data_IF_339707506391
#
_entry.id   IF_339707506391
#
_cell.length_a   1.000
_cell.length_b   1.000
_cell.length_c   1.000
_cell.angle_alpha   90.00
_cell.angle_beta   90.00
_cell.angle_gamma   90.00
#
_symmetry.space_group_name_H-M   'P 1'
#
loop_
_entity.id
_entity.type
_entity.pdbx_description
1 polymer ?
2 non-polymer ?
3 non-polymer ?
4 water ?
#
# COMPACT_ATOMS: atom_id res chain seq x y z
N UNK A 16 3.96 7.41 25.65
CA UNK A 16 5.32 7.75 25.25
C UNK A 16 5.34 8.43 23.88
N UNK A 17 6.38 9.23 23.65
CA UNK A 17 6.51 10.02 22.43
C UNK A 17 7.74 9.60 21.64
N UNK A 18 7.61 9.59 20.31
CA UNK A 18 8.70 9.25 19.41
C UNK A 18 8.70 10.25 18.25
N UNK A 19 9.89 10.74 17.91
CA UNK A 19 10.02 11.75 16.88
C UNK A 19 9.67 11.23 15.51
N UNK A 20 10.61 10.48 14.91
CA UNK A 20 10.46 9.97 13.55
C UNK A 20 10.52 8.45 13.50
N UNK A 21 9.38 7.80 13.19
CA UNK A 21 9.38 6.33 13.15
C UNK A 21 10.14 5.77 11.94
N UNK A 22 10.55 6.66 11.03
CA UNK A 22 11.27 6.25 9.81
C UNK A 22 12.76 6.59 9.90
N UNK A 23 13.19 7.16 11.02
CA UNK A 23 14.59 7.55 11.20
C UNK A 23 15.52 6.34 11.04
N UNK A 24 16.61 6.54 10.30
CA UNK A 24 17.52 5.44 9.95
C UNK A 24 18.19 4.83 11.18
N UNK A 25 18.72 5.67 12.06
CA UNK A 25 19.37 5.19 13.27
C UNK A 25 18.39 4.44 14.17
N UNK A 26 17.12 4.86 14.15
CA UNK A 26 16.09 4.22 14.95
C UNK A 26 15.84 2.79 14.45
N UNK A 27 15.71 2.64 13.14
CA UNK A 27 15.44 1.34 12.54
C UNK A 27 16.62 0.39 12.72
N UNK A 28 17.83 0.94 12.66
CA UNK A 28 19.03 0.13 12.86
C UNK A 28 19.05 -0.45 14.27
N UNK A 29 18.58 0.34 15.23
CA UNK A 29 18.57 -0.08 16.63
C UNK A 29 17.42 -1.03 16.93
N UNK A 30 16.27 -0.79 16.33
CA UNK A 30 15.12 -1.68 16.50
C UNK A 30 15.45 -3.07 15.97
N UNK A 31 16.10 -3.12 14.81
CA UNK A 31 16.51 -4.38 14.22
C UNK A 31 17.64 -5.02 15.00
N UNK A 32 18.59 -4.19 15.43
CA UNK A 32 19.78 -4.67 16.14
C UNK A 32 19.43 -5.42 17.43
N UNK A 33 18.31 -5.04 18.03
CA UNK A 33 17.90 -5.60 19.31
C UNK A 33 16.74 -6.59 19.24
N UNK A 34 16.45 -7.11 18.05
CA UNK A 34 15.42 -8.14 17.91
C UNK A 34 15.93 -9.48 18.45
N UNK A 35 15.06 -10.21 19.14
CA UNK A 35 15.40 -11.54 19.62
C UNK A 35 15.69 -12.45 18.42
N UNK A 36 14.84 -12.33 17.40
CA UNK A 36 15.05 -13.00 16.12
C UNK A 36 15.36 -11.94 15.06
N UNK A 37 16.64 -11.54 14.95
CA UNK A 37 16.97 -10.54 13.94
C UNK A 37 16.77 -11.08 12.53
N UNK A 38 16.52 -10.18 11.57
CA UNK A 38 16.35 -10.55 10.18
C UNK A 38 17.45 -11.49 9.71
N UNK A 39 18.66 -11.23 10.19
CA UNK A 39 19.84 -12.01 9.80
C UNK A 39 19.69 -13.49 10.17
N UNK A 40 18.75 -13.80 11.06
CA UNK A 40 18.62 -15.14 11.61
C UNK A 40 17.47 -15.93 10.99
N UNK A 41 16.71 -15.33 10.08
CA UNK A 41 15.62 -16.04 9.44
C UNK A 41 16.17 -17.16 8.56
N UNK A 42 15.42 -18.26 8.42
CA UNK A 42 15.84 -19.31 7.48
C UNK A 42 15.85 -18.82 6.02
N UNK A 43 14.96 -17.89 5.69
CA UNK A 43 14.85 -17.37 4.34
C UNK A 43 15.54 -16.02 4.17
N UNK A 44 16.50 -15.73 5.05
CA UNK A 44 17.39 -14.59 4.88
C UNK A 44 18.75 -15.10 4.40
N UNK A 45 19.39 -14.33 3.53
CA UNK A 45 20.71 -14.67 3.03
C UNK A 45 21.59 -13.44 2.95
N UNK A 46 22.69 -13.46 3.71
CA UNK A 46 23.66 -12.37 3.73
C UNK A 46 24.83 -12.67 2.79
N UNK A 47 25.31 -11.64 2.10
CA UNK A 47 26.47 -11.77 1.22
C UNK A 47 27.45 -10.62 1.46
N UNK A 48 28.73 -10.96 1.51
CA UNK A 48 29.78 -9.98 1.76
C UNK A 48 30.38 -9.50 0.45
N UNK A 49 29.53 -8.94 -0.40
CA UNK A 49 29.96 -8.37 -1.68
C UNK A 49 28.95 -7.34 -2.15
N UNK A 50 29.26 -6.66 -3.24
CA UNK A 50 28.37 -5.63 -3.79
C UNK A 50 27.11 -6.28 -4.38
N UNK A 51 26.05 -5.49 -4.47
CA UNK A 51 24.82 -5.95 -5.12
C UNK A 51 25.08 -6.18 -6.60
N UNK A 52 24.86 -7.43 -7.08
CA UNK A 52 25.15 -7.70 -8.49
C UNK A 52 24.29 -6.90 -9.45
N UNK A 53 24.77 -6.73 -10.69
CA UNK A 53 24.03 -6.01 -11.70
C UNK A 53 22.78 -6.79 -12.10
N UNK A 54 21.64 -6.10 -12.11
CA UNK A 54 20.37 -6.71 -12.48
C UNK A 54 19.75 -5.91 -13.62
N UNK A 55 19.34 -6.61 -14.67
CA UNK A 55 18.95 -5.97 -15.92
C UNK A 55 17.85 -6.78 -16.62
N UNK A 56 16.98 -6.11 -17.40
CA UNK A 56 15.94 -6.85 -18.13
C UNK A 56 16.46 -7.96 -19.04
N UNK A 57 15.71 -9.07 -19.11
CA UNK A 57 16.01 -10.19 -20.02
C UNK A 57 17.45 -10.68 -19.86
N UNK A 58 17.84 -10.98 -18.63
CA UNK A 58 19.21 -11.36 -18.33
C UNK A 58 19.32 -12.24 -17.09
N UNK A 59 20.25 -13.18 -17.11
CA UNK A 59 20.50 -14.07 -15.98
C UNK A 59 21.50 -13.48 -15.00
N UNK A 60 21.44 -13.96 -13.76
CA UNK A 60 22.42 -13.60 -12.75
C UNK A 60 22.31 -14.56 -11.56
N UNK A 61 23.37 -14.63 -10.76
CA UNK A 61 23.42 -15.55 -9.63
C UNK A 61 22.86 -14.91 -8.37
N UNK A 62 21.86 -15.56 -7.78
CA UNK A 62 21.25 -15.10 -6.55
C UNK A 62 21.34 -16.22 -5.51
N UNK A 63 22.51 -16.31 -4.88
CA UNK A 63 22.79 -17.40 -3.95
C UNK A 63 23.08 -18.68 -4.69
N UNK A 64 22.48 -19.78 -4.23
CA UNK A 64 22.69 -21.08 -4.85
C UNK A 64 22.02 -21.15 -6.23
N UNK A 65 20.92 -20.44 -6.38
CA UNK A 65 20.09 -20.54 -7.58
C UNK A 65 20.51 -19.57 -8.68
N UNK A 66 20.30 -19.99 -9.93
CA UNK A 66 20.41 -19.11 -11.07
C UNK A 66 19.02 -18.58 -11.40
N UNK A 67 18.94 -17.29 -11.71
CA UNK A 67 17.66 -16.59 -11.84
C UNK A 67 17.59 -15.83 -13.16
N UNK A 68 16.53 -16.08 -13.93
CA UNK A 68 16.30 -15.31 -15.15
C UNK A 68 15.36 -14.16 -14.89
N UNK A 69 15.84 -12.95 -15.15
CA UNK A 69 15.05 -11.73 -15.05
C UNK A 69 14.38 -11.44 -16.39
N UNK A 70 13.08 -11.16 -16.37
CA UNK A 70 12.36 -10.79 -17.57
C UNK A 70 12.43 -9.26 -17.74
N UNK A 71 11.29 -8.58 -17.68
CA UNK A 71 11.30 -7.12 -17.83
C UNK A 71 10.96 -6.40 -16.53
N UNK A 72 11.35 -5.13 -16.46
CA UNK A 72 11.09 -4.28 -15.31
C UNK A 72 9.60 -3.98 -15.19
N UNK A 73 9.03 -4.26 -14.01
CA UNK A 73 7.60 -4.11 -13.79
C UNK A 73 7.22 -2.70 -13.34
N UNK A 74 8.05 -2.11 -12.49
CA UNK A 74 7.77 -0.77 -11.98
C UNK A 74 8.89 -0.18 -11.16
N UNK A 75 8.84 1.13 -10.98
CA UNK A 75 9.80 1.85 -10.14
C UNK A 75 9.08 2.70 -9.11
N UNK A 76 9.56 2.64 -7.87
CA UNK A 76 8.95 3.38 -6.78
C UNK A 76 9.83 4.53 -6.33
N UNK A 77 9.67 4.93 -5.07
CA UNK A 77 10.43 6.03 -4.52
C UNK A 77 11.88 5.63 -4.24
N UNK A 78 12.12 4.34 -4.02
CA UNK A 78 13.43 3.85 -3.60
C UNK A 78 13.97 2.66 -4.41
N UNK A 79 13.08 1.86 -4.99
CA UNK A 79 13.46 0.54 -5.50
C UNK A 79 12.99 0.23 -6.92
N UNK A 80 13.57 -0.85 -7.48
CA UNK A 80 13.15 -1.39 -8.77
C UNK A 80 12.55 -2.77 -8.57
N UNK A 81 11.45 -3.05 -9.25
CA UNK A 81 10.78 -4.34 -9.15
C UNK A 81 10.73 -5.00 -10.52
N UNK A 82 11.40 -6.15 -10.65
CA UNK A 82 11.46 -6.90 -11.90
C UNK A 82 10.64 -8.17 -11.81
N UNK A 83 10.23 -8.67 -12.96
CA UNK A 83 9.61 -10.00 -13.10
C UNK A 83 10.73 -11.02 -13.27
N UNK A 84 10.51 -12.25 -12.83
CA UNK A 84 11.58 -13.25 -12.89
C UNK A 84 11.08 -14.69 -12.75
N UNK A 85 11.93 -15.63 -13.17
CA UNK A 85 11.69 -17.06 -13.01
C UNK A 85 13.01 -17.76 -12.72
N UNK A 86 12.93 -18.99 -12.21
CA UNK A 86 14.12 -19.81 -11.97
C UNK A 86 14.44 -20.67 -13.19
N UNK A 96 6.38 -20.75 -12.73
CA UNK A 96 5.83 -19.83 -11.75
C UNK A 96 6.66 -18.56 -11.66
N UNK A 97 6.09 -17.43 -12.06
CA UNK A 97 6.78 -16.15 -12.01
C UNK A 97 6.76 -15.57 -10.59
N UNK A 98 7.77 -14.77 -10.28
CA UNK A 98 7.82 -14.04 -9.02
C UNK A 98 8.56 -12.72 -9.26
N UNK A 99 8.60 -11.85 -8.25
CA UNK A 99 9.22 -10.54 -8.41
C UNK A 99 10.49 -10.39 -7.58
N UNK A 100 11.38 -9.52 -8.05
CA UNK A 100 12.57 -9.14 -7.32
C UNK A 100 12.55 -7.65 -7.00
N UNK A 101 12.38 -7.31 -5.72
CA UNK A 101 12.45 -5.92 -5.31
C UNK A 101 13.89 -5.57 -4.94
N UNK A 102 14.51 -4.76 -5.77
CA UNK A 102 15.93 -4.42 -5.64
C UNK A 102 16.09 -2.99 -5.14
N UNK A 103 16.94 -2.80 -4.12
CA UNK A 103 17.06 -1.51 -3.47
C UNK A 103 18.48 -1.24 -2.95
N UNK A 104 18.94 -0.01 -3.16
CA UNK A 104 20.17 0.48 -2.54
C UNK A 104 19.85 1.72 -1.72
N UNK A 105 20.22 1.75 -0.43
CA UNK A 105 20.91 0.71 0.35
C UNK A 105 19.99 -0.45 0.70
N UNK A 106 20.50 -1.40 1.48
CA UNK A 106 19.73 -2.58 1.86
C UNK A 106 18.52 -2.18 2.71
N UNK A 107 17.44 -2.95 2.57
CA UNK A 107 16.21 -2.69 3.31
C UNK A 107 15.72 -3.95 4.03
N UNK A 108 16.48 -4.40 5.04
CA UNK A 108 16.02 -5.53 5.85
C UNK A 108 14.73 -5.22 6.59
N UNK A 109 14.46 -3.95 6.80
CA UNK A 109 13.27 -3.52 7.54
C UNK A 109 11.98 -3.97 6.85
N UNK A 110 11.90 -3.76 5.54
CA UNK A 110 10.72 -4.16 4.79
C UNK A 110 10.51 -5.66 4.88
N UNK A 111 11.61 -6.42 4.91
CA UNK A 111 11.53 -7.86 5.04
C UNK A 111 11.02 -8.23 6.43
N UNK A 112 11.49 -7.51 7.45
CA UNK A 112 11.02 -7.74 8.80
C UNK A 112 9.51 -7.50 8.89
N UNK A 113 9.05 -6.36 8.41
CA UNK A 113 7.64 -6.01 8.44
C UNK A 113 6.81 -7.08 7.74
N UNK A 114 7.20 -7.42 6.53
CA UNK A 114 6.48 -8.42 5.73
C UNK A 114 6.34 -9.72 6.48
N UNK A 115 7.43 -10.14 7.10
CA UNK A 115 7.44 -11.38 7.87
C UNK A 115 6.43 -11.31 9.01
N UNK A 116 6.51 -10.24 9.79
CA UNK A 116 5.61 -10.08 10.95
C UNK A 116 4.16 -10.03 10.51
N UNK A 117 3.88 -9.31 9.42
CA UNK A 117 2.52 -9.17 8.94
C UNK A 117 1.90 -10.53 8.60
N UNK A 118 2.66 -11.39 7.93
CA UNK A 118 2.14 -12.69 7.52
C UNK A 118 2.00 -13.64 8.71
N UNK A 119 2.80 -13.43 9.75
CA UNK A 119 2.70 -14.18 10.99
C UNK A 119 1.40 -13.84 11.73
N UNK A 120 1.08 -12.55 11.79
CA UNK A 120 0.00 -12.06 12.63
C UNK A 120 -1.36 -12.12 11.94
N UNK A 121 -1.36 -12.17 10.61
CA UNK A 121 -2.60 -12.23 9.85
C UNK A 121 -3.28 -13.59 10.00
N UNK A 122 -4.61 -13.59 9.96
CA UNK A 122 -5.36 -14.83 9.83
C UNK A 122 -5.10 -15.30 8.39
N UNK A 123 -4.73 -16.58 8.22
CA UNK A 123 -4.36 -17.08 6.88
C UNK A 123 -5.35 -16.74 5.77
N UNK A 124 -6.62 -16.51 6.13
CA UNK A 124 -7.64 -16.17 5.16
C UNK A 124 -7.45 -14.76 4.60
N UNK A 125 -6.61 -13.96 5.26
CA UNK A 125 -6.45 -12.56 4.93
C UNK A 125 -5.24 -12.29 4.01
N UNK A 126 -4.27 -13.20 4.06
CA UNK A 126 -2.95 -12.96 3.46
C UNK A 126 -2.98 -12.72 1.95
N UNK A 127 -4.08 -13.10 1.30
CA UNK A 127 -4.19 -12.94 -0.15
C UNK A 127 -4.31 -11.47 -0.54
N UNK A 128 -4.61 -10.62 0.43
CA UNK A 128 -4.76 -9.19 0.17
C UNK A 128 -3.41 -8.47 0.20
N UNK A 129 -2.34 -9.20 0.44
CA UNK A 129 -1.01 -8.61 0.56
C UNK A 129 0.03 -9.42 -0.20
N UNK A 130 1.25 -8.91 -0.23
CA UNK A 130 2.34 -9.54 -0.96
C UNK A 130 3.28 -10.27 -0.03
N UNK A 131 3.44 -11.57 -0.26
CA UNK A 131 4.38 -12.38 0.49
C UNK A 131 5.80 -12.20 -0.03
N UNK A 132 6.75 -12.09 0.89
CA UNK A 132 8.16 -12.15 0.57
C UNK A 132 8.64 -13.56 0.85
N UNK A 133 9.18 -14.21 -0.17
CA UNK A 133 9.61 -15.60 -0.04
C UNK A 133 11.02 -15.69 0.56
N UNK A 134 11.87 -14.74 0.20
CA UNK A 134 13.23 -14.72 0.72
C UNK A 134 13.85 -13.33 0.58
N UNK A 135 14.98 -13.13 1.23
CA UNK A 135 15.68 -11.86 1.17
C UNK A 135 17.17 -12.09 1.03
N UNK A 136 17.79 -11.36 0.11
CA UNK A 136 19.23 -11.46 -0.11
C UNK A 136 19.88 -10.10 0.17
N UNK A 137 20.58 -10.02 1.30
CA UNK A 137 21.20 -8.77 1.74
C UNK A 137 22.66 -8.71 1.31
N UNK A 138 23.06 -7.55 0.76
CA UNK A 138 24.42 -7.34 0.31
C UNK A 138 25.04 -6.15 1.03
N UNK A 139 26.30 -5.86 0.72
CA UNK A 139 27.04 -4.81 1.40
C UNK A 139 26.45 -3.42 1.17
N UNK A 140 25.78 -3.25 0.03
CA UNK A 140 25.31 -1.93 -0.39
C UNK A 140 23.87 -1.93 -0.87
N UNK A 141 23.19 -3.07 -0.74
CA UNK A 141 21.81 -3.18 -1.18
C UNK A 141 21.21 -4.53 -0.88
N UNK A 142 19.98 -4.75 -1.34
CA UNK A 142 19.27 -5.99 -1.07
C UNK A 142 18.35 -6.39 -2.22
N UNK A 143 18.09 -7.70 -2.30
CA UNK A 143 17.09 -8.25 -3.22
C UNK A 143 16.05 -8.99 -2.40
N UNK A 144 14.81 -8.53 -2.46
CA UNK A 144 13.69 -9.19 -1.81
C UNK A 144 12.87 -9.94 -2.84
N UNK A 145 12.71 -11.25 -2.62
CA UNK A 145 11.97 -12.11 -3.53
C UNK A 145 10.55 -12.27 -3.04
N UNK A 146 9.58 -11.94 -3.88
CA UNK A 146 8.20 -11.92 -3.44
C UNK A 146 7.17 -12.34 -4.49
N UNK A 147 5.90 -12.28 -4.08
CA UNK A 147 4.79 -12.69 -4.91
C UNK A 147 4.55 -11.72 -6.06
N UNK A 148 4.07 -12.23 -7.19
CA UNK A 148 3.83 -11.42 -8.38
C UNK A 148 2.36 -11.04 -8.52
N UNK A 149 2.13 -9.78 -8.91
CA UNK A 149 0.81 -9.30 -9.31
C UNK A 149 0.97 -8.67 -10.68
N UNK A 150 0.22 -9.18 -11.66
CA UNK A 150 0.59 -9.03 -13.05
C UNK A 150 -0.05 -7.86 -13.83
N UNK A 151 -1.01 -7.16 -13.23
CA UNK A 151 -1.80 -6.19 -14.01
C UNK A 151 -1.72 -4.75 -13.50
N UNK A 152 -0.53 -4.35 -13.07
CA UNK A 152 -0.24 -2.96 -12.84
C UNK A 152 -0.88 -2.35 -11.61
N UNK A 153 -0.57 -1.08 -11.38
CA UNK A 153 -1.02 -0.37 -10.17
C UNK A 153 -2.41 0.21 -10.32
N UNK A 154 -2.97 0.63 -9.18
CA UNK A 154 -4.24 1.33 -9.18
C UNK A 154 -4.06 2.71 -9.82
N UNK A 155 -2.89 3.31 -9.61
CA UNK A 155 -2.57 4.58 -10.24
C UNK A 155 -2.63 4.43 -11.75
N UNK A 156 -2.03 3.36 -12.25
CA UNK A 156 -2.05 3.07 -13.67
C UNK A 156 -3.48 2.89 -14.17
N UNK A 157 -4.28 2.14 -13.41
CA UNK A 157 -5.67 1.92 -13.77
C UNK A 157 -6.41 3.25 -13.87
N UNK A 158 -6.16 4.14 -12.93
CA UNK A 158 -6.76 5.48 -12.95
C UNK A 158 -6.35 6.20 -14.24
N UNK A 159 -5.08 6.07 -14.62
CA UNK A 159 -4.58 6.68 -15.84
C UNK A 159 -5.25 6.09 -17.08
N UNK A 160 -5.50 4.79 -17.05
CA UNK A 160 -6.12 4.12 -18.19
C UNK A 160 -7.51 4.71 -18.45
N UNK A 161 -8.21 5.09 -17.38
CA UNK A 161 -9.54 5.67 -17.53
C UNK A 161 -9.48 7.10 -18.06
N UNK A 162 -8.43 7.83 -17.69
CA UNK A 162 -8.21 9.18 -18.21
C UNK A 162 -8.19 9.19 -19.75
N UNK A 163 -7.64 8.13 -20.33
CA UNK A 163 -7.53 8.02 -21.78
C UNK A 163 -8.72 7.26 -22.39
N UNK A 164 -9.88 7.39 -21.78
CA UNK A 164 -11.12 6.85 -22.33
C UNK A 164 -12.18 7.94 -22.35
N UNK A 165 -13.27 7.72 -23.10
CA UNK A 165 -14.40 8.64 -23.07
C UNK A 165 -14.96 8.89 -21.67
N UNK A 166 -15.07 7.83 -20.87
CA UNK A 166 -15.65 7.94 -19.53
C UNK A 166 -14.72 8.69 -18.57
N UNK A 167 -13.45 8.82 -18.92
CA UNK A 167 -12.48 9.63 -18.18
C UNK A 167 -12.18 9.17 -16.75
N UNK A 168 -13.21 8.77 -16.00
CA UNK A 168 -13.02 8.31 -14.63
C UNK A 168 -13.54 6.89 -14.42
N UNK A 169 -12.96 6.22 -13.43
CA UNK A 169 -13.39 4.89 -13.04
C UNK A 169 -14.85 4.91 -12.60
N UNK A 170 -15.63 3.88 -12.97
CA UNK A 170 -17.05 3.88 -12.59
C UNK A 170 -17.23 3.70 -11.09
N UNK A 171 -18.35 4.21 -10.57
CA UNK A 171 -18.62 4.21 -9.13
C UNK A 171 -18.61 2.81 -8.53
N UNK A 172 -19.09 1.82 -9.29
CA UNK A 172 -19.14 0.45 -8.81
C UNK A 172 -17.76 -0.05 -8.44
N UNK A 173 -16.80 0.18 -9.32
CA UNK A 173 -15.42 -0.21 -9.05
C UNK A 173 -14.78 0.64 -7.95
N UNK A 174 -15.08 1.93 -7.92
CA UNK A 174 -14.49 2.83 -6.93
C UNK A 174 -14.97 2.48 -5.52
N UNK A 175 -16.27 2.27 -5.38
CA UNK A 175 -16.85 1.91 -4.10
C UNK A 175 -16.35 0.53 -3.68
N UNK A 176 -16.23 -0.37 -4.66
CA UNK A 176 -15.75 -1.71 -4.40
C UNK A 176 -14.32 -1.67 -3.87
N UNK A 177 -13.44 -0.98 -4.60
CA UNK A 177 -12.05 -0.84 -4.20
C UNK A 177 -11.94 -0.16 -2.85
N UNK A 178 -12.75 0.88 -2.62
CA UNK A 178 -12.73 1.62 -1.37
C UNK A 178 -13.01 0.70 -0.18
N UNK A 179 -14.00 -0.17 -0.33
CA UNK A 179 -14.38 -1.08 0.74
C UNK A 179 -13.25 -2.06 1.04
N UNK A 180 -12.62 -2.59 -0.01
CA UNK A 180 -11.50 -3.51 0.16
C UNK A 180 -10.35 -2.84 0.89
N UNK A 181 -10.12 -1.56 0.61
CA UNK A 181 -9.05 -0.81 1.25
C UNK A 181 -9.31 -0.65 2.75
N UNK A 182 -10.53 -0.25 3.09
CA UNK A 182 -10.95 -0.14 4.49
C UNK A 182 -10.77 -1.48 5.18
N UNK A 183 -11.10 -2.56 4.47
CA UNK A 183 -10.97 -3.90 5.00
C UNK A 183 -9.50 -4.28 5.16
N UNK A 184 -8.68 -3.87 4.19
CA UNK A 184 -7.25 -4.19 4.19
C UNK A 184 -6.54 -3.63 5.41
N UNK A 185 -6.67 -2.32 5.64
CA UNK A 185 -5.94 -1.69 6.73
C UNK A 185 -6.53 -2.11 8.07
N UNK A 186 -7.79 -2.53 8.07
CA UNK A 186 -8.40 -3.08 9.27
C UNK A 186 -7.62 -4.31 9.70
N UNK A 187 -7.24 -5.15 8.74
CA UNK A 187 -6.45 -6.34 9.02
C UNK A 187 -5.03 -5.97 9.40
N UNK A 188 -4.46 -4.98 8.70
CA UNK A 188 -3.09 -4.55 8.98
C UNK A 188 -3.00 -3.97 10.39
N UNK A 189 -3.95 -3.11 10.72
CA UNK A 189 -3.96 -2.46 12.04
C UNK A 189 -4.19 -3.48 13.15
N UNK A 190 -4.93 -4.55 12.84
CA UNK A 190 -5.19 -5.62 13.80
C UNK A 190 -3.90 -6.35 14.16
N UNK A 191 -2.92 -6.28 13.25
CA UNK A 191 -1.60 -6.83 13.51
C UNK A 191 -0.70 -5.80 14.19
N UNK A 192 -1.30 -4.65 14.53
CA UNK A 192 -0.57 -3.54 15.14
C UNK A 192 0.58 -3.10 14.24
N UNK A 193 0.29 -2.99 12.95
CA UNK A 193 1.24 -2.46 11.98
C UNK A 193 0.60 -1.25 11.31
N UNK A 194 1.43 -0.28 10.94
CA UNK A 194 1.01 0.88 10.16
C UNK A 194 1.70 0.81 8.81
N UNK A 195 0.93 0.85 7.73
CA UNK A 195 1.53 0.78 6.40
C UNK A 195 2.40 1.99 6.13
N UNK A 196 1.85 3.18 6.40
CA UNK A 196 2.62 4.41 6.38
C UNK A 196 2.82 5.04 5.01
N UNK A 197 2.34 4.39 3.97
CA UNK A 197 2.51 4.92 2.61
C UNK A 197 1.39 4.43 1.69
N UNK A 198 0.15 4.52 2.16
CA UNK A 198 -0.99 4.08 1.37
C UNK A 198 -1.33 5.13 0.31
N UNK A 199 -1.09 4.79 -0.94
CA UNK A 199 -1.39 5.68 -2.05
C UNK A 199 -1.51 4.85 -3.33
N UNK A 200 -2.08 5.43 -4.40
CA UNK A 200 -2.46 4.67 -5.60
C UNK A 200 -1.39 3.75 -6.18
N UNK A 201 -0.13 4.15 -6.20
CA UNK A 201 0.88 3.32 -6.85
C UNK A 201 1.38 2.19 -5.94
N UNK A 202 0.86 2.11 -4.71
CA UNK A 202 1.19 0.99 -3.83
C UNK A 202 0.06 -0.04 -3.75
N UNK A 203 -0.97 0.15 -4.57
CA UNK A 203 -2.00 -0.86 -4.77
C UNK A 203 -1.79 -1.51 -6.13
N UNK A 204 -1.85 -2.84 -6.17
CA UNK A 204 -1.63 -3.59 -7.40
C UNK A 204 -2.83 -4.47 -7.72
N UNK A 205 -3.07 -4.66 -9.02
CA UNK A 205 -4.07 -5.59 -9.50
C UNK A 205 -3.39 -6.84 -10.07
N UNK A 206 -3.85 -8.00 -9.61
CA UNK A 206 -3.28 -9.27 -10.05
C UNK A 206 -4.28 -10.08 -10.86
N UNK A 207 -3.89 -11.29 -11.23
CA UNK A 207 -4.77 -12.15 -12.04
C UNK A 207 -5.93 -12.71 -11.22
N UNK A 208 -5.87 -12.54 -9.90
CA UNK A 208 -6.99 -12.89 -9.04
C UNK A 208 -8.19 -12.00 -9.35
N UNK A 209 -7.92 -10.91 -10.07
CA UNK A 209 -8.96 -9.98 -10.48
C UNK A 209 -9.69 -10.52 -11.72
N UNK A 210 -8.99 -11.32 -12.51
CA UNK A 210 -9.57 -11.94 -13.70
C UNK A 210 -10.55 -13.05 -13.34
N UNK A 211 -10.37 -13.63 -12.16
CA UNK A 211 -11.12 -14.81 -11.74
C UNK A 211 -11.95 -14.52 -10.49
N UNK A 219 -12.99 -6.88 -6.45
CA UNK A 219 -11.83 -6.34 -5.74
C UNK A 219 -10.93 -7.45 -5.19
N UNK A 220 -11.30 -8.70 -5.48
CA UNK A 220 -10.60 -9.86 -4.93
C UNK A 220 -9.12 -9.89 -5.33
N UNK A 221 -8.80 -9.31 -6.47
CA UNK A 221 -7.44 -9.34 -6.99
C UNK A 221 -6.61 -8.11 -6.63
N UNK A 222 -7.13 -7.27 -5.75
CA UNK A 222 -6.39 -6.07 -5.32
C UNK A 222 -5.48 -6.39 -4.15
N UNK A 223 -4.24 -5.92 -4.23
CA UNK A 223 -3.25 -6.17 -3.21
C UNK A 223 -2.53 -4.89 -2.80
N UNK A 224 -2.28 -4.77 -1.50
CA UNK A 224 -1.53 -3.64 -0.95
C UNK A 224 -0.07 -4.06 -0.76
N UNK A 225 0.84 -3.32 -1.36
CA UNK A 225 2.26 -3.63 -1.30
C UNK A 225 3.10 -2.43 -0.81
N UNK A 226 4.42 -2.60 -0.81
CA UNK A 226 5.37 -1.58 -0.37
C UNK A 226 5.27 -1.35 1.14
N UNK A 227 6.06 -2.10 1.90
CA UNK A 227 6.04 -2.02 3.35
C UNK A 227 7.31 -1.35 3.89
N UNK A 228 8.04 -0.69 3.00
CA UNK A 228 9.32 -0.09 3.34
C UNK A 228 9.23 1.01 4.39
N UNK A 229 8.10 1.72 4.41
CA UNK A 229 7.89 2.82 5.35
C UNK A 229 6.94 2.40 6.47
N UNK A 230 6.71 1.09 6.60
CA UNK A 230 5.75 0.59 7.58
C UNK A 230 6.31 0.66 9.00
N UNK A 231 5.40 0.69 9.96
CA UNK A 231 5.75 0.82 11.37
C UNK A 231 5.16 -0.34 12.17
N UNK A 232 6.00 -1.00 12.97
CA UNK A 232 5.53 -2.03 13.89
C UNK A 232 5.36 -1.42 15.28
N UNK A 233 4.11 -1.21 15.69
CA UNK A 233 3.81 -0.56 16.95
C UNK A 233 4.15 -1.44 18.14
N UNK A 234 4.31 -2.74 17.91
CA UNK A 234 4.67 -3.67 18.98
C UNK A 234 6.08 -3.40 19.48
N UNK A 235 6.89 -2.75 18.64
CA UNK A 235 8.28 -2.42 19.00
C UNK A 235 8.35 -1.13 19.81
N UNK A 236 7.19 -0.59 20.19
CA UNK A 236 7.13 0.62 21.00
C UNK A 236 6.24 0.39 22.22
N UNK A 237 6.40 1.23 23.26
CA UNK A 237 5.55 1.14 24.46
C UNK A 237 4.07 1.34 24.15
N UNK A 238 3.20 0.84 25.02
CA UNK A 238 1.76 0.98 24.85
C UNK A 238 1.36 2.46 24.85
N UNK A 239 0.70 2.88 23.78
CA UNK A 239 0.19 4.24 23.67
C UNK A 239 1.18 5.19 23.03
N UNK A 240 2.17 4.64 22.33
CA UNK A 240 3.14 5.47 21.63
C UNK A 240 2.46 6.26 20.51
N UNK A 241 2.94 7.48 20.30
CA UNK A 241 2.45 8.35 19.24
C UNK A 241 3.65 9.00 18.56
N UNK A 242 3.41 9.57 17.38
CA UNK A 242 4.49 10.18 16.60
C UNK A 242 4.20 11.64 16.30
N UNK A 243 5.26 12.42 16.08
CA UNK A 243 5.15 13.87 15.91
C UNK A 243 5.81 14.35 14.62
N UNK A 244 6.42 13.44 13.87
CA UNK A 244 7.05 13.79 12.60
C UNK A 244 6.04 14.48 11.68
N UNK A 245 6.35 15.72 11.30
CA UNK A 245 5.41 16.59 10.63
C UNK A 245 5.28 16.29 9.13
N UNK A 246 5.99 15.28 8.66
CA UNK A 246 5.91 14.90 7.24
C UNK A 246 6.50 13.51 7.01
N UNK A 247 6.18 12.95 5.84
CA UNK A 247 6.69 11.64 5.45
C UNK A 247 8.05 11.78 4.79
N UNK A 248 8.66 10.66 4.45
CA UNK A 248 10.02 10.62 3.94
C UNK A 248 10.12 11.13 2.49
N UNK A 249 9.01 11.62 1.94
CA UNK A 249 9.02 12.17 0.59
C UNK A 249 8.16 13.43 0.46
N UNK A 250 7.87 14.06 1.59
CA UNK A 250 7.21 15.37 1.60
C UNK A 250 5.73 15.36 1.96
N UNK A 251 5.04 14.25 1.70
CA UNK A 251 3.60 14.17 1.89
C UNK A 251 3.22 14.28 3.38
N UNK A 252 2.02 14.80 3.64
CA UNK A 252 1.53 15.00 5.00
C UNK A 252 0.09 14.54 5.17
N UNK A 253 -0.23 14.01 6.34
CA UNK A 253 -1.61 13.67 6.69
C UNK A 253 -2.24 14.81 7.48
N UNK A 254 -3.45 14.62 7.96
CA UNK A 254 -4.21 15.69 8.61
C UNK A 254 -3.52 16.19 9.88
N UNK A 255 -3.10 15.25 10.73
CA UNK A 255 -2.48 15.60 12.00
C UNK A 255 -1.16 16.31 11.77
N UNK A 256 -0.47 15.94 10.70
CA UNK A 256 0.81 16.56 10.35
C UNK A 256 0.61 18.02 9.96
N UNK A 257 -0.50 18.29 9.28
CA UNK A 257 -0.81 19.64 8.82
C UNK A 257 -1.14 20.57 9.98
N UNK A 258 -1.42 19.99 11.15
CA UNK A 258 -1.76 20.77 12.34
C UNK A 258 -0.73 20.55 13.45
N UNK A 259 0.37 19.88 13.12
CA UNK A 259 1.43 19.58 14.08
C UNK A 259 0.90 18.80 15.28
N UNK A 260 -0.18 18.05 15.07
CA UNK A 260 -0.75 17.20 16.10
C UNK A 260 -0.11 15.81 16.06
N UNK A 261 -0.24 15.06 17.16
CA UNK A 261 0.33 13.71 17.19
C UNK A 261 -0.48 12.71 16.37
N UNK A 262 0.13 11.58 16.02
CA UNK A 262 -0.52 10.59 15.18
C UNK A 262 0.15 9.23 15.24
N UNK A 263 -0.65 8.18 15.05
CA UNK A 263 -0.12 6.85 14.76
C UNK A 263 -0.88 6.23 13.60
N UNK A 264 -2.02 5.60 13.88
CA UNK A 264 -2.75 4.88 12.84
C UNK A 264 -3.48 5.80 11.86
N UNK A 265 -3.63 7.07 12.22
CA UNK A 265 -4.37 8.02 11.38
C UNK A 265 -3.77 8.18 9.99
N UNK A 266 -2.46 7.97 9.87
CA UNK A 266 -1.77 8.18 8.61
C UNK A 266 -2.29 7.23 7.52
N UNK A 267 -2.70 6.04 7.93
CA UNK A 267 -3.28 5.07 7.00
C UNK A 267 -4.71 5.46 6.61
N UNK A 268 -5.45 6.02 7.56
CA UNK A 268 -6.80 6.50 7.27
C UNK A 268 -6.74 7.59 6.22
N UNK A 269 -5.76 8.48 6.35
CA UNK A 269 -5.57 9.55 5.38
C UNK A 269 -5.20 8.99 4.01
N UNK A 270 -4.30 8.00 4.01
CA UNK A 270 -3.86 7.39 2.78
C UNK A 270 -4.98 6.77 1.97
N UNK A 271 -5.86 6.04 2.65
CA UNK A 271 -7.02 5.45 2.00
C UNK A 271 -7.91 6.54 1.43
N UNK A 272 -8.12 7.60 2.21
CA UNK A 272 -8.95 8.72 1.77
C UNK A 272 -8.36 9.38 0.53
N UNK A 273 -7.06 9.64 0.55
CA UNK A 273 -6.39 10.26 -0.58
C UNK A 273 -6.46 9.36 -1.81
N UNK A 274 -6.35 8.05 -1.59
CA UNK A 274 -6.39 7.10 -2.70
C UNK A 274 -7.76 7.11 -3.36
N UNK A 275 -8.82 7.08 -2.55
CA UNK A 275 -10.18 7.08 -3.08
C UNK A 275 -10.46 8.40 -3.76
N UNK A 276 -9.86 9.47 -3.25
CA UNK A 276 -10.01 10.78 -3.86
C UNK A 276 -9.42 10.75 -5.27
N UNK A 277 -8.28 10.08 -5.41
CA UNK A 277 -7.59 10.00 -6.69
C UNK A 277 -8.39 9.16 -7.70
N UNK A 278 -9.07 8.13 -7.20
CA UNK A 278 -9.95 7.33 -8.04
C UNK A 278 -11.14 8.16 -8.53
N UNK A 279 -11.59 9.10 -7.70
CA UNK A 279 -12.78 9.87 -7.99
C UNK A 279 -12.52 11.08 -8.90
N UNK A 280 -11.35 11.70 -8.76
CA UNK A 280 -11.07 12.96 -9.43
C UNK A 280 -9.83 12.92 -10.32
N UNK A 281 -9.05 11.86 -10.21
CA UNK A 281 -7.91 11.66 -11.09
C UNK A 281 -6.72 12.54 -10.77
N UNK A 282 -6.82 13.32 -9.69
CA UNK A 282 -5.71 14.14 -9.21
C UNK A 282 -5.45 13.82 -7.75
N UNK A 283 -4.33 14.31 -7.23
CA UNK A 283 -3.95 14.03 -5.85
C UNK A 283 -4.69 14.95 -4.88
N UNK A 284 -5.03 14.41 -3.71
CA UNK A 284 -5.91 15.11 -2.77
C UNK A 284 -5.20 16.24 -2.03
N UNK A 285 -5.91 17.36 -1.92
CA UNK A 285 -5.48 18.47 -1.09
C UNK A 285 -6.63 18.83 -0.15
N UNK A 286 -6.29 19.22 1.07
CA UNK A 286 -7.30 19.43 2.10
C UNK A 286 -7.38 20.90 2.53
N UNK A 287 -8.55 21.27 3.05
CA UNK A 287 -8.77 22.60 3.60
C UNK A 287 -9.48 22.46 4.95
N UNK A 288 -9.43 23.53 5.74
CA UNK A 288 -10.13 23.56 7.03
C UNK A 288 -11.16 24.68 7.05
N UNK A 289 -12.35 24.37 7.52
CA UNK A 289 -13.44 25.34 7.61
C UNK A 289 -14.25 25.14 8.88
N UNK A 290 -13.89 25.86 9.93
CA UNK A 290 -14.60 25.80 11.19
C UNK A 290 -14.20 24.58 12.00
N UNK A 291 -12.94 24.18 11.89
CA UNK A 291 -12.43 23.01 12.58
C UNK A 291 -12.77 21.74 11.85
N UNK A 292 -13.49 21.87 10.74
CA UNK A 292 -13.86 20.73 9.91
C UNK A 292 -12.90 20.59 8.73
N UNK A 293 -12.13 19.51 8.74
CA UNK A 293 -11.23 19.22 7.64
C UNK A 293 -12.00 18.54 6.52
N UNK A 294 -11.69 18.92 5.28
CA UNK A 294 -12.37 18.35 4.13
C UNK A 294 -11.52 18.53 2.87
N UNK A 295 -11.72 17.67 1.86
CA UNK A 295 -10.91 17.79 0.65
C UNK A 295 -11.37 18.94 -0.25
N UNK A 296 -10.46 19.52 -1.01
CA UNK A 296 -10.80 20.60 -1.92
C UNK A 296 -11.61 20.06 -3.10
N UNK A 297 -12.07 20.96 -3.96
CA UNK A 297 -12.93 20.60 -5.07
C UNK A 297 -14.38 20.89 -4.75
N UNK A 298 -15.13 21.30 -5.76
CA UNK A 298 -16.53 21.68 -5.58
C UNK A 298 -17.46 20.46 -5.57
N UNK A 299 -16.90 19.30 -5.88
CA UNK A 299 -17.64 18.03 -5.86
C UNK A 299 -18.85 18.06 -6.77
N UNK A 300 -18.77 18.83 -7.85
CA UNK A 300 -19.75 18.72 -8.92
C UNK A 300 -19.46 17.43 -9.66
N UNK A 301 -20.48 16.92 -10.35
CA UNK A 301 -20.37 15.67 -11.11
C UNK A 301 -20.01 14.45 -10.25
N UNK A 302 -20.13 14.58 -8.94
CA UNK A 302 -19.83 13.47 -8.02
C UNK A 302 -21.11 12.80 -7.50
N UNK A 303 -21.41 11.58 -7.97
CA UNK A 303 -22.61 10.89 -7.47
C UNK A 303 -22.45 10.44 -6.02
N UNK A 304 -23.56 10.09 -5.38
CA UNK A 304 -23.55 9.65 -3.98
C UNK A 304 -22.82 10.68 -3.12
N UNK A 305 -23.10 11.94 -3.37
CA UNK A 305 -22.43 13.05 -2.70
C UNK A 305 -22.53 12.95 -1.17
N UNK A 306 -23.67 12.47 -0.69
CA UNK A 306 -23.87 12.33 0.76
C UNK A 306 -22.99 11.22 1.33
N UNK A 307 -22.90 10.10 0.60
CA UNK A 307 -22.07 8.99 1.02
C UNK A 307 -20.60 9.40 1.09
N UNK A 308 -20.13 10.08 0.06
CA UNK A 308 -18.72 10.44 -0.02
C UNK A 308 -18.34 11.52 0.99
N UNK A 309 -19.25 12.45 1.25
CA UNK A 309 -18.98 13.48 2.25
C UNK A 309 -18.90 12.91 3.65
N UNK A 310 -19.76 11.93 3.94
CA UNK A 310 -19.71 11.25 5.23
C UNK A 310 -18.43 10.44 5.33
N UNK A 311 -18.05 9.80 4.21
CA UNK A 311 -16.82 9.03 4.15
C UNK A 311 -15.60 9.91 4.43
N UNK A 312 -15.48 11.02 3.71
CA UNK A 312 -14.32 11.89 3.88
C UNK A 312 -14.34 12.59 5.23
N UNK A 313 -15.53 12.89 5.74
CA UNK A 313 -15.66 13.51 7.05
C UNK A 313 -15.06 12.62 8.14
N UNK A 314 -15.49 11.37 8.18
CA UNK A 314 -15.04 10.44 9.22
C UNK A 314 -13.56 10.11 9.06
N UNK A 315 -13.09 10.03 7.83
CA UNK A 315 -11.71 9.64 7.56
C UNK A 315 -10.72 10.77 7.84
N UNK A 316 -11.17 12.02 7.67
CA UNK A 316 -10.28 13.19 7.75
C UNK A 316 -10.41 13.96 9.07
N UNK A 317 -11.45 13.67 9.85
CA UNK A 317 -11.66 14.33 11.13
C UNK A 317 -11.64 13.36 12.28
N UNK A 318 -10.45 12.82 12.56
CA UNK A 318 -10.24 11.89 13.64
C UNK A 318 -9.80 12.68 14.89
N UNK A 319 -10.64 12.67 15.95
CA UNK A 319 -10.34 13.51 17.13
C UNK A 319 -8.94 13.28 17.71
N UNK A 320 -8.59 12.02 17.99
CA UNK A 320 -7.29 11.72 18.55
C UNK A 320 -6.93 10.27 18.31
N UNK A 321 -5.75 9.88 18.78
CA UNK A 321 -5.25 8.53 18.57
C UNK A 321 -6.09 7.49 19.31
N UNK A 322 -6.94 7.95 20.23
CA UNK A 322 -7.75 7.05 21.04
C UNK A 322 -9.14 6.81 20.43
N UNK A 323 -9.55 7.71 19.55
CA UNK A 323 -10.87 7.62 18.93
C UNK A 323 -10.78 7.43 17.42
N UNK A 324 -10.14 6.33 17.01
CA UNK A 324 -10.07 5.98 15.59
C UNK A 324 -11.45 5.48 15.15
N UNK A 325 -11.94 5.97 13.99
CA UNK A 325 -13.28 5.54 13.55
C UNK A 325 -13.33 4.08 13.14
N UNK A 326 -14.46 3.44 13.38
CA UNK A 326 -14.64 2.03 13.02
C UNK A 326 -14.52 1.81 11.52
N UNK A 327 -13.48 1.08 11.11
CA UNK A 327 -13.26 0.75 9.71
C UNK A 327 -14.38 -0.13 9.19
N UNK A 328 -14.90 -0.99 10.07
CA UNK A 328 -16.02 -1.84 9.72
C UNK A 328 -17.24 -0.99 9.35
N UNK A 329 -17.56 -0.01 10.21
CA UNK A 329 -18.71 0.85 10.00
C UNK A 329 -18.63 1.64 8.69
N UNK A 330 -17.45 2.17 8.38
CA UNK A 330 -17.23 2.91 7.15
C UNK A 330 -17.54 2.04 5.94
N UNK A 331 -17.12 0.79 6.00
CA UNK A 331 -17.28 -0.14 4.89
C UNK A 331 -18.74 -0.55 4.70
N UNK A 332 -19.49 -0.64 5.79
CA UNK A 332 -20.91 -0.98 5.71
C UNK A 332 -21.70 0.13 5.01
N UNK A 333 -21.34 1.38 5.29
CA UNK A 333 -22.01 2.51 4.66
C UNK A 333 -21.77 2.52 3.15
N UNK A 334 -20.58 2.12 2.73
CA UNK A 334 -20.28 1.98 1.31
C UNK A 334 -21.01 0.77 0.74
N UNK A 335 -21.13 -0.27 1.55
CA UNK A 335 -21.75 -1.52 1.12
C UNK A 335 -23.22 -1.33 0.80
N UNK A 336 -23.91 -0.58 1.66
CA UNK A 336 -25.33 -0.32 1.49
C UNK A 336 -25.60 0.35 0.14
N UNK A 337 -24.84 1.41 -0.14
CA UNK A 337 -24.97 2.12 -1.41
C UNK A 337 -24.62 1.18 -2.56
N UNK A 338 -23.55 0.42 -2.38
CA UNK A 338 -23.10 -0.51 -3.41
C UNK A 338 -24.18 -1.54 -3.71
N UNK A 339 -24.79 -2.07 -2.65
CA UNK A 339 -25.82 -3.09 -2.82
C UNK A 339 -27.06 -2.50 -3.46
N UNK A 340 -27.28 -1.20 -3.24
CA UNK A 340 -28.48 -0.53 -3.69
C UNK A 340 -28.43 -0.12 -5.16
N UNK A 341 -27.23 -0.15 -5.76
CA UNK A 341 -27.05 0.37 -7.11
C UNK A 341 -26.20 -0.49 -8.06
N UNK A 342 -25.34 -1.36 -7.51
CA UNK A 342 -24.29 -1.96 -8.32
C UNK A 342 -24.09 -3.48 -8.22
N UNK A 343 -24.94 -4.19 -7.48
CA UNK A 343 -24.82 -5.64 -7.37
C UNK A 343 -24.91 -6.31 -8.75
N UNK A 344 -25.88 -5.85 -9.53
CA UNK A 344 -26.12 -6.39 -10.86
C UNK A 344 -24.99 -6.10 -11.83
N UNK A 345 -24.39 -4.93 -11.69
CA UNK A 345 -23.61 -4.34 -12.77
C UNK A 345 -22.10 -4.55 -12.63
N UNK A 346 -21.65 -5.06 -11.50
CA UNK A 346 -20.22 -5.19 -11.24
C UNK A 346 -19.54 -6.07 -12.29
N UNK A 347 -20.29 -7.01 -12.86
CA UNK A 347 -19.74 -7.92 -13.86
C UNK A 347 -19.40 -7.16 -15.15
N UNK A 348 -20.29 -6.26 -15.55
CA UNK A 348 -20.06 -5.44 -16.73
C UNK A 348 -18.90 -4.48 -16.50
N UNK A 349 -18.78 -3.98 -15.27
CA UNK A 349 -17.75 -2.99 -14.95
C UNK A 349 -16.36 -3.61 -14.91
N UNK A 350 -16.22 -4.77 -14.29
CA UNK A 350 -14.89 -5.38 -14.17
C UNK A 350 -14.41 -5.87 -15.54
N UNK A 351 -15.33 -6.33 -16.37
CA UNK A 351 -14.99 -6.73 -17.73
C UNK A 351 -14.38 -5.56 -18.50
N UNK A 352 -15.05 -4.41 -18.42
CA UNK A 352 -14.56 -3.18 -19.04
C UNK A 352 -13.13 -2.88 -18.61
N UNK A 353 -12.83 -3.07 -17.33
CA UNK A 353 -11.49 -2.78 -16.80
C UNK A 353 -10.45 -3.81 -17.24
N UNK A 354 -10.83 -5.08 -17.19
CA UNK A 354 -9.91 -6.15 -17.60
C UNK A 354 -9.44 -5.94 -19.04
N UNK A 355 -10.35 -5.54 -19.92
CA UNK A 355 -9.99 -5.25 -21.30
C UNK A 355 -8.96 -4.14 -21.36
N UNK A 356 -9.15 -3.11 -20.52
CA UNK A 356 -8.21 -2.00 -20.46
C UNK A 356 -6.87 -2.47 -19.89
N UNK A 357 -6.92 -3.37 -18.91
CA UNK A 357 -5.71 -3.87 -18.26
C UNK A 357 -4.87 -4.74 -19.19
N UNK A 358 -5.52 -5.66 -19.90
CA UNK A 358 -4.83 -6.56 -20.81
C UNK A 358 -4.16 -5.78 -21.94
N UNK A 359 -4.83 -4.73 -22.39
CA UNK A 359 -4.31 -3.89 -23.47
C UNK A 359 -2.99 -3.25 -23.05
N UNK A 360 -2.93 -2.80 -21.80
CA UNK A 360 -1.75 -2.15 -21.26
C UNK A 360 -0.61 -3.14 -20.99
N UNK A 361 -0.97 -4.34 -20.55
CA UNK A 361 0.03 -5.36 -20.24
C UNK A 361 0.73 -5.84 -21.50
N UNK A 362 -0.05 -6.19 -22.52
CA UNK A 362 0.51 -6.64 -23.79
C UNK A 362 1.32 -5.54 -24.47
N UNK A 363 1.08 -4.30 -24.07
CA UNK A 363 1.83 -3.17 -24.59
C UNK A 363 3.17 -3.04 -23.85
X LIG B 1 9.00 1.68 -3.34
X LIG B 1 7.71 2.35 -3.77
X LIG B 1 10.23 2.20 -4.04
X LIG B 1 9.15 1.56 -1.84
X LIG B 1 7.46 -0.52 -4.26
X LIG B 1 7.27 -1.77 -3.43
X LIG B 1 6.40 0.55 -4.27
X LIG B 1 8.87 0.15 -3.84
X LIG B 1 7.76 -0.98 -5.76
X LIG B 1 7.90 0.01 -6.79
X LIG B 1 7.02 -0.34 -7.99
X LIG B 1 7.18 -1.70 -8.37
X LIG B 1 5.55 -0.16 -7.69
X LIG B 1 5.11 1.19 -7.91
X LIG B 1 4.88 -1.16 -8.61
X LIG B 1 4.57 -0.58 -9.89
X LIG B 1 5.93 -2.24 -8.79
X LIG B 1 5.57 -3.42 -7.95
X LIG B 1 5.71 -3.48 -6.61
X LIG B 1 5.30 -4.69 -6.15
X LIG B 1 4.89 -5.41 -7.20
X LIG B 1 4.33 -6.76 -7.41
X LIG B 1 4.13 -7.59 -6.36
X LIG B 1 4.04 -7.13 -8.67
X LIG B 1 4.22 -6.32 -9.72
X LIG B 1 4.73 -5.07 -9.60
X LIG B 1 5.07 -4.57 -8.39
X LIG B 1 8.94 0.08 -7.10
X LIG B 1 7.60 0.99 -6.39
X LIG B 1 7.29 0.32 -8.83
X LIG B 1 5.35 -0.45 -6.65
X LIG B 1 4.17 1.26 -7.72
X LIG B 1 3.98 -1.58 -8.14
X LIG B 1 3.95 0.15 -9.77
X LIG B 1 5.97 -2.53 -9.85
X LIG B 1 6.10 -2.68 -5.99
X LIG B 1 4.37 -7.30 -5.43
X LIG B 1 3.76 -8.52 -6.53
X LIG B 1 3.97 -6.67 -10.71
X LIG C 1 5.78 2.38 -3.56
X LIG D 1 7.93 2.37 -0.25
#
# INVERSE_FOLDING_TARGET
GSPQMSSLGTVDAPNFIVGNPWDDKLIFKLLSGLSKPVSSYPNTFEWQCKLPAIKPKTEFQLGSKLVYVHHLLGEGAFAQVYEATQGDLNDAKNKQKFVLKVQKPANPWEFYIGTQLMERLKPSMQHMFMKFYSAHLFQNGSVLVGELYSYGTLLNAINLYKNTPEKVMPQGLVISFAMRMLYMIEQVHDCEIIHGDIKPDNFILGNGFLEQDDEDDLSAGLALIDLGQSIDMKLFPKGTIFTAKCETSGFQCVEMLSNKPWNYQIDYFGVAATVYCMLFGTYMKVKNEGGECKPEGLFRRLPHLDMWNEFFHVMLNIPDCHHLPSLDLLRQKLKKVFQQHYTNKIRALRNRLIVLLLECKRSRK
ADP PB O1B O2B O3B PA O1A O2A O3A O5' C5' C4' O4' C3' O3' C2' O2' C1' N9 C8 N7 C5 C6 N6 N1 C2 N3 C4 H5'1 H5'2 H4' H3' HO3' H2' HO2' H1' H8 HN61 HN62 H2
MG MG
MG MG
#
